data_IF_918785106143
#
_entry.id   IF_918785106143
#
_cell.length_a   1.000
_cell.length_b   1.000
_cell.length_c   1.000
_cell.angle_alpha   90.00
_cell.angle_beta   90.00
_cell.angle_gamma   90.00
#
_symmetry.space_group_name_H-M   'P 1'
#
loop_
_entity.id
_entity.type
_entity.pdbx_description
1 polymer ?
#
# COMPACT_ATOMS: atom_id res chain seq x y z
N UNK A 1 31.99 -5.55 6.51
CA UNK A 1 31.49 -6.10 5.92
C UNK A 1 30.05 -6.32 6.58
N UNK A 2 28.30 -5.79 6.06
CA UNK A 2 27.54 -6.03 6.22
C UNK A 2 27.28 -7.50 6.07
N UNK A 3 26.61 -8.00 7.03
CA UNK A 3 26.26 -9.36 7.32
C UNK A 3 24.84 -9.45 7.50
N UNK A 4 24.17 -10.99 7.56
CA UNK A 4 23.37 -11.20 7.77
C UNK A 4 22.92 -11.16 9.43
N UNK A 5 24.19 -11.51 9.92
CA UNK A 5 23.79 -11.29 11.47
C UNK A 5 23.44 -9.87 12.09
N UNK A 6 23.88 -8.95 11.76
CA UNK A 6 23.39 -7.80 12.11
C UNK A 6 21.53 -7.42 11.48
N UNK A 7 21.42 -8.32 11.21
CA UNK A 7 19.61 -7.89 10.68
C UNK A 7 19.46 -8.18 12.39
N UNK A 8 19.37 -9.90 12.59
CA UNK A 8 19.02 -10.62 14.41
C UNK A 8 19.72 -9.20 15.27
N UNK A 9 20.53 -8.92 15.26
CA UNK A 9 21.26 -7.90 16.18
C UNK A 9 20.58 -7.02 16.41
N UNK A 10 20.08 -5.99 15.51
CA UNK A 10 19.67 -4.95 15.15
C UNK A 10 18.01 -4.41 14.51
N UNK A 11 17.62 -5.18 13.88
CA UNK A 11 16.03 -4.97 13.37
C UNK A 11 15.39 -6.10 14.57
N UNK A 12 13.80 -5.38 14.84
CA UNK A 12 13.32 -5.95 14.98
C UNK A 12 12.34 -7.33 14.44
N UNK A 13 12.35 -8.69 14.98
CA UNK A 13 12.30 -9.99 14.61
C UNK A 13 11.00 -9.98 13.96
N UNK A 14 10.41 -8.98 13.23
CA UNK A 14 8.88 -9.07 12.54
C UNK A 14 8.81 -9.70 11.25
N UNK A 15 9.86 -9.50 10.57
CA UNK A 15 9.87 -10.48 9.07
C UNK A 15 11.40 -11.71 9.38
N UNK A 16 11.11 -12.75 8.27
CA UNK A 16 12.31 -13.62 8.37
C UNK A 16 12.87 -13.32 7.12
N UNK A 17 13.68 -12.40 6.89
CA UNK A 17 14.03 -12.24 5.16
C UNK A 17 15.21 -13.47 4.61
N UNK A 18 15.49 -13.54 3.37
CA UNK A 18 16.45 -14.69 3.14
C UNK A 18 17.60 -14.75 3.79
N UNK A 19 18.41 -15.46 3.55
CA UNK A 19 19.73 -15.92 4.01
C UNK A 19 20.44 -15.32 3.61
N UNK A 20 20.82 -14.39 1.88
CA UNK A 20 21.64 -13.98 1.03
C UNK A 20 20.79 -12.40 1.22
N UNK A 21 21.89 -11.28 1.08
CA UNK A 21 21.81 -9.66 0.98
C UNK A 21 21.71 -9.58 -0.52
N UNK A 22 21.34 -9.03 -1.50
CA UNK A 22 21.15 -8.66 -2.47
C UNK A 22 21.79 -7.28 -2.44
N UNK A 23 22.77 -7.48 -3.47
CA UNK A 23 23.67 -5.95 -3.77
C UNK A 23 23.75 -5.29 -4.56
N UNK A 24 23.08 -5.69 -6.09
CA UNK A 24 22.75 -5.58 -6.95
C UNK A 24 21.28 -5.95 -7.80
N UNK A 25 20.89 -5.21 -8.48
CA UNK A 25 20.18 -5.62 -9.44
C UNK A 25 19.72 -4.89 -11.07
N UNK A 26 19.30 -6.27 -11.90
CA UNK A 26 18.99 -5.80 -13.19
C UNK A 26 18.03 -6.42 -13.94
N UNK A 27 16.82 -6.15 -14.33
CA UNK A 27 15.27 -6.67 -14.49
C UNK A 27 15.07 -7.50 -13.31
N UNK A 28 15.03 -8.57 -14.13
CA UNK A 28 14.67 -9.54 -13.19
C UNK A 28 15.58 -10.90 -11.93
N UNK A 29 16.81 -9.99 -12.50
CA UNK A 29 17.49 -11.00 -11.86
C UNK A 29 18.74 -9.73 -10.55
N UNK A 30 18.91 -10.73 -9.40
CA UNK A 30 19.43 -9.81 -8.52
C UNK A 30 21.12 -10.63 -8.13
N UNK A 31 21.99 -9.67 -7.27
CA UNK A 31 23.02 -10.64 -6.55
C UNK A 31 23.56 -10.12 -5.46
N UNK A 32 24.11 -11.13 -5.05
CA UNK A 32 24.75 -10.88 -3.85
C UNK A 32 26.24 -10.78 -3.76
N UNK A 33 26.51 -10.63 -2.31
CA UNK A 33 28.01 -9.50 -2.00
C UNK A 33 28.93 -10.73 -2.57
N UNK A 34 28.71 -12.01 -2.99
CA UNK A 34 29.47 -12.84 -3.76
C UNK A 34 29.61 -12.97 -5.32
N UNK A 35 28.61 -12.25 -5.72
CA UNK A 35 28.15 -12.10 -7.39
C UNK A 35 27.30 -13.21 -7.89
N UNK A 36 26.63 -14.28 -6.63
CA UNK A 36 25.59 -14.99 -7.08
C UNK A 36 24.83 -14.48 -7.09
N UNK A 37 24.05 -15.22 -8.61
CA UNK A 37 22.61 -14.70 -9.58
C UNK A 37 21.40 -15.65 -8.57
N UNK A 38 20.72 -14.63 -8.31
CA UNK A 38 19.07 -15.01 -7.74
C UNK A 38 18.03 -14.74 -8.93
N UNK A 39 16.94 -15.03 -9.34
CA UNK A 39 15.75 -14.85 -10.20
C UNK A 39 14.95 -14.15 -9.19
N UNK A 40 14.63 -13.03 -9.49
CA UNK A 40 13.38 -11.95 -8.16
C UNK A 40 11.79 -12.14 -8.62
N UNK A 41 11.41 -13.58 -8.53
CA UNK A 41 10.19 -13.57 -8.82
C UNK A 41 8.80 -12.93 -7.28
N UNK A 42 9.35 -12.37 -6.59
CA UNK A 42 8.72 -11.58 -5.37
C UNK A 42 8.82 -9.91 -5.95
N UNK A 43 9.96 -9.58 -7.00
CA UNK A 43 9.47 -7.77 -7.58
C UNK A 43 9.09 -7.03 -6.15
N UNK A 44 9.50 -7.45 -4.99
CA UNK A 44 8.91 -6.45 -4.22
C UNK A 44 7.55 -6.34 -4.01
N UNK A 45 7.31 -7.77 -3.72
CA UNK A 45 5.91 -8.30 -3.93
C UNK A 45 4.62 -7.13 -4.92
N UNK A 46 5.03 -7.31 -5.86
CA UNK A 46 4.95 -6.90 -7.19
C UNK A 46 4.55 -5.29 -7.26
N UNK A 47 5.65 -5.00 -6.90
CA UNK A 47 6.25 -3.43 -6.97
C UNK A 47 7.04 -3.04 -7.85
N UNK A 48 7.81 -4.15 -8.02
CA UNK A 48 9.38 -3.90 -9.01
C UNK A 48 8.56 -3.84 -10.48
N UNK A 49 7.48 -3.40 -10.89
CA UNK A 49 6.91 -4.72 -12.21
C UNK A 49 7.71 -4.17 -13.45
N UNK A 50 8.73 -3.22 -13.53
CA UNK A 50 9.42 -2.96 -15.03
C UNK A 50 10.99 -3.91 -14.80
N UNK A 51 10.98 -4.54 -13.51
CA UNK A 51 12.34 -4.40 -12.95
C UNK A 51 13.43 -4.13 -12.44
N UNK A 52 14.42 -4.15 -11.65
CA UNK A 52 15.58 -3.67 -10.91
C UNK A 52 16.30 -2.61 -12.08
N UNK A 53 16.59 -1.51 -11.90
CA UNK A 53 17.07 -0.59 -12.55
C UNK A 53 16.82 -0.59 -13.54
N UNK A 54 15.51 -0.16 -13.89
CA UNK A 54 14.97 -0.19 -15.65
C UNK A 54 15.38 1.35 -15.71
N UNK A 55 16.44 1.05 -17.53
CA UNK A 55 17.22 2.30 -17.33
C UNK A 55 16.41 3.48 -17.34
N UNK A 56 15.06 3.49 -18.54
CA UNK A 56 14.33 5.20 -17.96
C UNK A 56 14.02 5.77 -16.84
N UNK A 57 13.81 4.66 -15.81
CA UNK A 57 13.28 5.26 -14.61
C UNK A 57 14.26 5.57 -13.87
N UNK A 58 15.37 4.94 -13.63
CA UNK A 58 16.96 5.75 -13.67
C UNK A 58 17.62 7.04 -14.27
N UNK A 59 17.08 7.33 -15.33
CA UNK A 59 17.26 8.53 -15.99
C UNK A 59 16.59 9.86 -15.58
N UNK A 60 15.14 8.99 -15.28
CA UNK A 60 14.10 10.24 -14.70
C UNK A 60 14.64 10.44 -13.16
N UNK A 61 14.55 9.26 -11.93
CA UNK A 61 15.44 10.07 -11.02
C UNK A 61 16.60 10.60 -11.19
N UNK A 62 17.62 10.31 -11.49
CA UNK A 62 19.04 11.23 -11.62
C UNK A 62 18.55 12.39 -12.38
N UNK A 63 17.36 13.10 -13.48
CA UNK A 63 17.24 13.76 -13.78
C UNK A 63 16.36 15.29 -12.66
N UNK A 64 15.67 14.43 -11.57
CA UNK A 64 15.18 14.35 -10.88
C UNK A 64 15.35 15.10 -9.69
N UNK A 65 16.24 14.42 -9.64
CA UNK A 65 16.98 14.43 -8.03
C UNK A 65 18.10 15.85 -7.71
N UNK A 66 18.66 16.31 -9.06
CA UNK A 66 19.09 17.74 -9.35
C UNK A 66 18.08 18.62 -9.21
N UNK A 67 16.35 18.59 -8.82
CA UNK A 67 15.46 20.12 -9.02
C UNK A 67 15.02 19.72 -7.95
N UNK A 68 14.32 19.56 -7.58
CA UNK A 68 13.20 19.29 -6.43
C UNK A 68 13.22 18.01 -5.74
N UNK A 69 13.47 17.94 -4.15
CA UNK A 69 13.13 16.55 -3.62
C UNK A 69 11.77 16.60 -2.84
N UNK A 70 11.32 17.02 -2.25
CA UNK A 70 9.77 17.44 -1.06
C UNK A 70 9.68 18.99 -1.25
N UNK A 71 8.67 18.78 -1.23
CA UNK A 71 7.56 20.10 -1.12
C UNK A 71 6.45 19.56 -0.37
N UNK A 72 5.65 20.24 0.98
CA UNK A 72 4.99 19.95 1.68
C UNK A 72 3.28 20.32 0.88
N UNK A 73 2.70 19.58 1.32
CA UNK A 73 0.88 20.19 0.82
C UNK A 73 0.61 21.63 0.53
N UNK A 74 1.67 22.40 0.90
CA UNK A 74 1.41 24.25 0.85
C UNK A 74 2.40 24.35 -0.61
N UNK A 75 2.65 23.45 -1.73
CA UNK A 75 3.11 23.60 -2.77
C UNK A 75 2.92 22.16 -3.39
N UNK A 76 2.63 22.67 -4.58
CA UNK A 76 2.54 21.14 -5.93
C UNK A 76 3.52 21.07 -6.67
N UNK A 77 3.43 20.20 -7.47
CA UNK A 77 5.43 20.04 -8.48
C UNK A 77 4.44 19.61 -9.76
N UNK A 78 5.31 19.81 -10.90
CA UNK A 78 4.84 19.45 -12.42
C UNK A 78 5.03 18.20 -12.38
N UNK A 79 5.99 17.07 -11.79
CA UNK A 79 5.63 15.46 -12.10
C UNK A 79 4.21 14.90 -11.23
N UNK A 80 3.89 15.72 -10.33
CA UNK A 80 2.27 14.90 -9.61
C UNK A 80 1.21 15.58 -10.04
N UNK A 81 0.96 16.55 -10.71
CA UNK A 81 -0.08 17.06 -11.65
C UNK A 81 0.03 16.68 -13.25
N UNK A 82 1.13 16.53 -13.58
CA UNK A 82 0.88 15.44 -14.81
C UNK A 82 0.52 14.25 -14.44
N UNK A 83 1.06 13.54 -13.80
CA UNK A 83 0.49 11.93 -13.00
C UNK A 83 -1.01 11.90 -13.06
N UNK A 84 -1.38 12.86 -12.63
CA UNK A 84 -3.04 12.62 -11.99
C UNK A 84 -3.42 13.28 -13.27
N UNK A 85 -3.10 14.17 -13.68
CA UNK A 85 -4.12 14.06 -15.54
C UNK A 85 -3.81 13.28 -16.46
N UNK A 86 -2.66 12.05 -16.31
CA UNK A 86 -3.14 11.21 -16.97
C UNK A 86 -3.75 10.25 -16.70
N UNK A 87 -3.72 9.43 -15.29
CA UNK A 87 -4.50 8.59 -14.71
C UNK A 87 -5.77 9.32 -14.82
N UNK A 88 -6.06 10.72 -14.56
CA UNK A 88 -7.82 10.74 -14.63
C UNK A 88 -8.19 10.81 -16.33
N UNK A 89 -7.21 10.94 -17.29
CA UNK A 89 -7.11 10.02 -18.75
C UNK A 89 -7.95 9.24 -19.10
N UNK A 90 -7.22 8.04 -18.18
CA UNK A 90 -7.01 6.27 -18.42
C UNK A 90 -7.85 5.87 -17.89
N UNK A 91 -8.21 6.08 -16.58
CA UNK A 91 -9.09 6.09 -15.67
C UNK A 91 -10.60 6.53 -15.36
N UNK A 92 -11.63 6.13 -14.64
CA UNK A 92 -12.43 6.84 -14.42
C UNK A 92 -12.78 7.61 -13.56
N UNK A 93 -11.72 8.30 -12.74
CA UNK A 93 -11.72 9.17 -11.59
C UNK A 93 -11.47 10.22 -12.41
N UNK A 94 -12.21 11.36 -11.51
CA UNK A 94 -11.98 12.69 -12.12
C UNK A 94 -11.07 13.35 -11.04
N UNK A 95 -10.34 12.82 -9.77
CA UNK A 95 -9.48 13.31 -8.84
C UNK A 95 -9.01 12.53 -8.43
N UNK A 96 -7.27 12.45 -8.18
CA UNK A 96 -6.49 11.47 -7.33
C UNK A 96 -5.53 12.21 -6.40
N UNK A 97 -5.90 11.55 -5.81
CA UNK A 97 -5.13 11.65 -3.82
C UNK A 97 -3.57 10.50 -4.12
N UNK A 98 -2.48 11.66 -3.58
CA UNK A 98 -1.54 10.82 -3.41
C UNK A 98 -0.83 10.54 -2.11
N UNK A 99 -0.25 9.33 -2.07
CA UNK A 99 0.13 8.92 -0.56
C UNK A 99 1.45 8.48 -0.77
N UNK A 100 2.05 8.19 0.43
CA UNK A 100 3.50 7.61 0.36
C UNK A 100 2.92 5.90 0.21
N UNK A 101 1.82 5.48 0.75
CA UNK A 101 1.98 4.03 0.53
C UNK A 101 0.51 3.35 0.36
N UNK A 102 0.17 2.13 -0.03
CA UNK A 102 -1.03 1.21 -0.15
C UNK A 102 -2.33 1.75 0.97
N UNK A 103 -1.04 1.43 2.58
CA UNK A 103 -1.98 1.61 3.76
C UNK A 103 -2.22 3.10 3.81
N UNK A 104 -1.32 4.13 3.70
CA UNK A 104 -1.87 5.57 3.78
C UNK A 104 -3.27 5.39 2.66
N UNK A 105 -2.99 4.87 1.36
CA UNK A 105 -4.27 5.05 0.56
C UNK A 105 -5.42 4.61 1.09
N UNK A 106 -5.45 3.64 1.52
CA UNK A 106 -6.66 2.53 2.32
C UNK A 106 -7.35 3.81 3.60
N UNK A 107 -6.29 4.18 4.12
CA UNK A 107 -6.61 5.31 5.14
C UNK A 107 -7.68 6.43 4.78
N UNK A 108 -7.23 7.55 3.73
CA UNK A 108 -7.51 7.63 3.12
C UNK A 108 -8.86 7.49 2.21
N UNK A 109 -8.97 6.23 1.60
CA UNK A 109 -10.28 6.34 0.86
C UNK A 109 -11.37 5.79 2.06
N UNK A 110 -10.91 4.84 3.31
CA UNK A 110 -12.08 5.13 4.24
C UNK A 110 -12.64 6.06 4.64
N UNK A 111 -11.50 7.38 5.40
CA UNK A 111 -11.87 8.51 5.77
C UNK A 111 -12.79 9.25 4.78
N UNK A 112 -12.66 9.32 3.43
CA UNK A 112 -13.21 9.67 2.58
C UNK A 112 -14.35 9.23 2.64
N UNK A 113 -14.59 7.80 2.26
CA UNK A 113 -15.54 7.24 2.24
C UNK A 113 -16.87 7.93 3.60
N UNK A 114 -16.27 7.66 5.20
CA UNK A 114 -17.04 8.29 5.55
C UNK A 114 -17.25 9.49 5.87
N UNK A 115 -16.30 10.69 5.11
CA UNK A 115 -16.71 11.83 5.68
C UNK A 115 -17.72 11.83 4.04
N UNK A 116 -17.36 11.73 3.27
CA UNK A 116 -18.67 11.61 2.14
C UNK A 116 -20.10 11.71 2.52
N UNK A 117 -20.48 9.85 3.47
CA UNK A 117 -21.51 9.35 3.67
C UNK A 117 -21.92 10.56 4.68
N UNK A 118 -20.83 11.10 5.79
CA UNK A 118 -21.51 11.84 6.96
C UNK A 118 -22.38 13.28 6.41
N UNK A 119 -21.52 13.89 5.18
CA UNK A 119 -22.05 14.90 5.15
C UNK A 119 -23.45 14.92 4.04
N UNK A 120 -23.64 13.84 3.31
CA UNK A 120 -24.90 13.47 2.38
C UNK A 120 -25.94 13.25 3.16
N UNK A 121 -25.68 11.88 4.23
CA UNK A 121 -26.43 11.25 4.42
C UNK A 121 -26.53 11.15 6.29
N UNK A 122 -25.53 12.33 6.68
CA UNK A 122 -25.92 12.27 8.10
C UNK A 122 -24.88 11.02 9.07
N UNK A 123 -24.29 11.53 10.37
CA UNK A 123 -23.38 10.48 11.20
C UNK A 123 -23.77 8.97 11.33
N UNK A 124 -25.00 8.57 10.98
CA UNK A 124 -25.48 7.12 11.53
C UNK A 124 -24.74 6.28 10.03
N UNK A 125 -24.27 7.04 8.62
CA UNK A 125 -23.59 6.32 7.36
C UNK A 125 -22.35 6.31 7.85
N UNK A 126 -21.91 4.89 8.58
CA UNK A 126 -20.27 5.49 9.00
C UNK A 126 -19.70 4.19 9.25
N UNK A 127 -20.58 2.79 8.74
CA UNK A 127 -19.68 1.07 8.75
C UNK A 127 -19.75 1.21 7.08
N UNK A 128 -18.39 0.24 6.96
CA UNK A 128 -17.51 0.06 6.05
C UNK A 128 -17.44 -1.63 5.63
N UNK A 129 -17.70 -2.06 4.88
CA UNK A 129 -17.84 -3.46 4.28
C UNK A 129 -16.52 -3.82 3.78
N UNK A 130 -15.63 -4.66 4.18
CA UNK A 130 -14.34 -5.50 3.67
C UNK A 130 -14.60 -6.72 3.87
N UNK A 131 -13.70 -7.27 2.62
CA UNK A 131 -13.79 -8.63 2.89
C UNK A 131 -12.76 -9.09 3.27
N UNK A 132 -13.18 -10.53 4.07
CA UNK A 132 -11.85 -11.33 5.30
C UNK A 132 -11.22 -11.98 4.56
N UNK A 133 -9.91 -11.67 5.04
CA UNK A 133 -8.68 -12.34 4.43
C UNK A 133 -8.03 -11.61 3.37
N UNK A 134 -8.35 -10.19 3.29
CA UNK A 134 -7.89 -9.28 2.63
C UNK A 134 -6.35 -9.12 3.22
N UNK A 135 -5.53 -8.02 2.25
CA UNK A 135 -4.51 -7.24 2.38
C UNK A 135 -4.97 -5.86 2.65
N UNK A 136 -4.73 -5.08 3.11
CA UNK A 136 -4.84 -3.35 3.26
C UNK A 136 -3.76 -2.78 3.99
N UNK A 137 -3.06 -3.42 4.20
CA UNK A 137 -1.93 -2.83 4.79
C UNK A 137 -1.62 -3.15 6.61
N UNK A 138 -0.87 -2.29 6.88
CA UNK A 138 -0.48 -2.66 8.64
C UNK A 138 -0.25 -1.53 10.06
N UNK A 139 -1.61 -0.34 9.26
CA UNK A 139 -1.80 0.38 9.89
C UNK A 139 -2.98 0.04 10.91
N UNK A 140 -3.54 0.19 11.94
CA UNK A 140 -4.60 0.18 13.11
C UNK A 140 -6.14 -0.30 11.77
N UNK A 141 -6.29 0.70 11.05
CA UNK A 141 -7.25 0.54 10.47
C UNK A 141 -7.41 -0.35 9.37
N UNK A 142 -6.11 -0.38 8.54
CA UNK A 142 -6.11 -1.41 7.75
C UNK A 142 -5.76 -2.91 8.47
N UNK A 143 -5.60 -3.12 9.33
CA UNK A 143 -5.38 -4.62 9.94
C UNK A 143 -6.63 -4.73 10.01
N UNK A 144 -7.46 -3.81 10.36
CA UNK A 144 -9.38 -4.15 10.77
C UNK A 144 -10.22 -4.16 9.87
N UNK A 145 -9.23 -3.47 8.87
CA UNK A 145 -10.21 -4.05 7.19
C UNK A 145 -9.35 -5.59 6.49
N UNK A 146 -8.58 -5.62 7.05
CA UNK A 146 -7.92 -7.26 6.73
C UNK A 146 -8.94 -8.43 7.26
N UNK A 147 -9.51 -8.48 8.27
CA UNK A 147 -10.67 -9.45 8.91
C UNK A 147 -10.17 -10.56 9.02
N UNK A 148 -8.64 -10.58 9.37
CA UNK A 148 -7.83 -11.84 10.06
C UNK A 148 -7.63 -11.72 11.37
N UNK A 149 -8.07 -12.99 12.00
CA UNK A 149 -7.72 -12.86 13.99
C UNK A 149 -5.95 -13.17 13.37
N UNK A 150 -4.86 -13.26 13.13
CA UNK A 150 -3.84 -13.55 12.36
C UNK A 150 -2.82 -12.16 12.51
N UNK A 151 -3.89 -11.32 12.22
CA UNK A 151 -3.83 -9.69 11.90
C UNK A 151 -3.77 -9.13 13.24
N UNK A 152 -4.32 -9.27 13.82
CA UNK A 152 -5.30 -8.16 14.88
C UNK A 152 -4.91 -8.70 16.22
N UNK A 153 -4.56 -9.67 16.38
CA UNK A 153 -4.38 -10.44 17.21
C UNK A 153 -3.30 -9.89 18.26
N UNK A 154 -3.96 -9.17 19.89
CA UNK A 154 -2.77 -8.52 20.67
C UNK A 154 -2.69 -7.18 20.48
N UNK A 155 -3.28 -6.58 19.37
CA UNK A 155 -3.41 -4.99 18.60
C UNK A 155 -4.54 -4.49 19.02
N UNK A 156 -5.85 -5.24 19.75
CA UNK A 156 -6.89 -4.14 19.83
C UNK A 156 -6.63 -2.81 21.49
N UNK A 157 -7.86 -2.09 21.13
CA UNK A 157 -9.34 -2.53 20.57
C UNK A 157 -9.11 -1.76 19.13
N UNK A 158 -9.46 -2.79 17.96
CA UNK A 158 -9.92 -2.23 16.88
C UNK A 158 -10.73 -0.86 16.73
N UNK A 159 -10.68 -0.17 15.08
CA UNK A 159 -11.53 0.84 14.81
C UNK A 159 -12.62 0.46 14.68
N UNK A 160 -14.20 0.73 15.06
CA UNK A 160 -15.52 0.37 15.29
C UNK A 160 -15.94 0.49 13.66
N UNK A 161 -16.84 0.21 13.51
CA UNK A 161 -17.56 0.06 12.33
C UNK A 161 -16.96 -0.88 11.25
N UNK A 162 -16.40 -1.75 11.02
CA UNK A 162 -15.90 -2.61 9.70
C UNK A 162 -16.64 -3.76 9.89
N UNK A 163 -17.20 -4.02 8.36
CA UNK A 163 -17.61 -5.39 8.91
C UNK A 163 -17.53 -6.24 8.06
N UNK A 164 -17.48 -8.05 7.43
CA UNK A 164 -16.54 -8.63 6.71
C UNK A 164 -17.20 -9.35 6.33
N UNK A 165 -17.15 -9.52 4.91
CA UNK A 165 -17.95 -10.88 4.24
C UNK A 165 -17.14 -11.61 3.76
N UNK A 166 -16.79 -12.92 3.61
CA UNK A 166 -16.20 -14.14 2.61
C UNK A 166 -16.08 -13.47 1.21
N UNK A 167 -14.42 -13.48 0.92
CA UNK A 167 -14.26 -12.71 -0.43
C UNK A 167 -14.34 -14.34 -1.90
N UNK A 168 -14.91 -13.39 -2.46
CA UNK A 168 -15.78 -14.31 -3.65
C UNK A 168 -17.29 -15.00 -3.80
N UNK A 169 -18.02 -14.54 -2.52
CA UNK A 169 -19.15 -15.11 -2.00
C UNK A 169 -20.08 -14.09 -2.26
N UNK A 170 -21.19 -13.58 -3.25
CA UNK A 170 -22.02 -13.00 -3.48
C UNK A 170 -22.97 -13.38 -2.40
N UNK A 171 -23.50 -14.26 -2.04
CA UNK A 171 -24.82 -14.47 -1.67
C UNK A 171 -24.65 -14.07 -0.15
N UNK A 172 -25.45 -13.46 0.64
CA UNK A 172 -25.61 -12.95 1.74
C UNK A 172 -25.06 -11.08 1.71
N UNK A 173 -23.88 -11.20 0.72
CA UNK A 173 -23.35 -9.72 0.78
C UNK A 173 -24.94 -8.25 0.63
N UNK A 174 -25.84 -8.68 0.03
CA UNK A 174 -26.89 -7.52 0.68
C UNK A 174 -27.39 -7.63 1.98
N UNK A 175 -27.33 -8.53 2.78
CA UNK A 175 -27.62 -8.45 4.11
C UNK A 175 -26.74 -7.59 5.05
N UNK A 176 -25.30 -7.29 4.73
CA UNK A 176 -24.00 -6.94 4.96
C UNK A 176 -24.15 -5.31 4.77
N UNK A 177 -24.32 -5.08 3.31
CA UNK A 177 -24.92 -3.86 3.20
C UNK A 177 -26.04 -3.34 3.76
N UNK A 178 -26.19 -1.86 4.31
CA UNK A 178 -27.51 -2.11 5.02
C UNK A 178 -27.42 -0.20 4.89
N UNK A 179 -28.19 0.54 5.66
CA UNK A 179 -28.31 1.98 5.95
C UNK A 179 -27.34 2.46 6.02
N UNK A 180 -26.36 1.75 7.37
CA UNK A 180 -25.76 2.25 8.13
C UNK A 180 -23.94 2.28 7.16
N UNK A 181 -24.20 1.49 5.93
CA UNK A 181 -22.99 1.11 5.30
C UNK A 181 -22.30 2.60 4.22
N UNK A 182 -21.47 3.39 4.80
CA UNK A 182 -20.70 4.71 3.84
C UNK A 182 -20.59 4.34 2.50
#
# INVERSE_FOLDING_TARGET
MVTRKQFNDYMMPVYNPAHFIPVKGKGSIVWDGKNKKYIDFASGIAVTNLGHCYPPLVKVLNEQSKKVWHLSNAMTNAPALNLAKTLCKHTFADKVFFANSGAEAMEAAVKTARKYANLKYGKSKNEIVAFADAFHGRTMMTIALNGSDRMINGFGPMPAGINHHPYNEIEGLEKIINKKTA
#
